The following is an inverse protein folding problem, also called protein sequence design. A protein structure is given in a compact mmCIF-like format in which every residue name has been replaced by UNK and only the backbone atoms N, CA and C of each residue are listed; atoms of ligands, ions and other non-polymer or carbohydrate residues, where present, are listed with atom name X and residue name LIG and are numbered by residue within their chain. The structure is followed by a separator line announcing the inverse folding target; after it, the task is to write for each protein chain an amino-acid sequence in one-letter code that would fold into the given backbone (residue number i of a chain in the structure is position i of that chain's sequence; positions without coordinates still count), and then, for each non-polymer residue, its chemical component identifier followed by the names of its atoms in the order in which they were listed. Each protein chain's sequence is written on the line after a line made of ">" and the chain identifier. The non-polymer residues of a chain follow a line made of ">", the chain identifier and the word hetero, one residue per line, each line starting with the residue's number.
data_IF_800531208182
#
_entry.id   IF_800531208182
#
_cell.length_a   1.000
_cell.length_b   1.000
_cell.length_c   1.000
_cell.angle_alpha   90.00
_cell.angle_beta   90.00
_cell.angle_gamma   90.00
#
_symmetry.space_group_name_H-M   'P 1'
#
loop_
_entity.id
_entity.type
_entity.pdbx_description
1 polymer ?
#
# COMPACT_ATOMS: atom_id res chain seq x y z
N UNK A 1 16.29 29.87 13.94
CA UNK A 1 17.82 28.70 13.29
C UNK A 1 17.21 28.43 12.47
N UNK A 2 18.16 28.07 11.56
CA UNK A 2 17.96 27.81 9.79
C UNK A 2 17.45 26.55 9.65
N UNK A 3 16.45 26.41 8.62
CA UNK A 3 15.92 25.77 8.42
C UNK A 3 16.30 24.76 6.52
N UNK A 4 16.33 23.54 6.53
CA UNK A 4 16.95 23.19 5.24
C UNK A 4 15.81 22.46 4.49
N UNK A 5 15.24 22.68 2.97
CA UNK A 5 14.67 21.79 2.18
C UNK A 5 15.12 20.87 2.05
N UNK A 6 14.99 19.80 2.15
CA UNK A 6 15.63 18.27 1.48
C UNK A 6 14.94 17.94 0.43
N UNK A 7 15.80 17.76 -1.05
CA UNK A 7 14.44 16.99 -2.12
C UNK A 7 15.43 15.43 -2.69
N UNK A 8 14.31 14.92 -2.86
CA UNK A 8 14.63 14.00 -3.46
C UNK A 8 14.07 13.52 -4.95
N UNK A 9 13.81 12.89 -5.82
CA UNK A 9 13.30 12.41 -7.39
C UNK A 9 13.17 11.24 -7.41
N UNK A 10 11.60 10.76 -7.60
CA UNK A 10 11.46 9.37 -7.88
C UNK A 10 10.61 9.10 -9.27
N UNK A 11 11.44 8.35 -10.21
CA UNK A 11 10.57 8.51 -11.42
C UNK A 11 9.90 7.41 -11.58
N UNK A 12 8.11 7.34 -11.55
CA UNK A 12 7.29 6.33 -11.82
C UNK A 12 7.31 5.60 -13.53
N UNK A 13 7.39 4.62 -13.21
CA UNK A 13 7.79 3.97 -14.65
C UNK A 13 6.30 3.15 -14.95
N UNK A 14 5.62 3.84 -16.09
CA UNK A 14 4.95 2.69 -16.50
C UNK A 14 5.00 1.83 -16.94
N UNK A 15 5.79 0.69 -16.22
CA UNK A 15 5.68 -0.60 -16.63
C UNK A 15 4.31 -1.32 -17.09
N UNK A 16 3.57 -1.42 -18.46
CA UNK A 16 2.52 -2.23 -18.06
C UNK A 16 3.38 -3.58 -18.75
N UNK A 17 3.32 -4.75 -18.27
CA UNK A 17 4.04 -6.41 -19.06
C UNK A 17 2.88 -6.59 -20.58
N UNK A 18 3.47 -6.96 -21.43
CA UNK A 18 2.84 -6.99 -22.83
C UNK A 18 1.71 -7.71 -22.77
N UNK A 19 1.26 -8.33 -21.56
CA UNK A 19 0.32 -9.21 -21.15
C UNK A 19 -0.75 -8.43 -20.28
N UNK A 20 -0.44 -7.13 -19.68
CA UNK A 20 -1.57 -5.75 -18.77
C UNK A 20 -1.57 -5.09 -20.17
N UNK A 21 -0.62 -4.89 -20.87
CA UNK A 21 -0.82 -3.97 -22.39
C UNK A 21 -2.06 -4.19 -23.39
N UNK A 22 -2.73 -6.06 -23.00
CA UNK A 22 -3.68 -6.74 -23.91
C UNK A 22 -5.01 -6.04 -22.92
N UNK A 23 -4.81 -6.17 -21.53
CA UNK A 23 -6.21 -5.77 -20.63
C UNK A 23 -6.55 -4.15 -20.74
N UNK A 24 -5.00 -3.65 -21.35
CA UNK A 24 -4.72 -1.70 -20.75
C UNK A 24 -5.71 -1.43 -22.73
N UNK A 25 -6.08 -1.97 -23.45
CA UNK A 25 -6.82 -1.45 -24.84
C UNK A 25 -8.29 -0.72 -24.60
N UNK A 26 -8.44 -0.38 -22.96
CA UNK A 26 -9.88 -0.08 -22.82
C UNK A 26 -9.17 1.70 -22.37
N UNK A 27 -8.01 2.09 -21.89
CA UNK A 27 -7.91 3.32 -21.31
C UNK A 27 -7.99 3.38 -20.32
N UNK A 28 -8.45 2.01 -19.12
CA UNK A 28 -8.81 2.38 -18.24
C UNK A 28 -7.47 2.66 -16.93
N UNK A 29 -6.25 2.34 -17.96
CA UNK A 29 -5.13 2.42 -17.03
C UNK A 29 -3.82 3.84 -17.28
N UNK A 30 -4.78 5.04 -18.12
CA UNK A 30 -4.68 6.14 -18.89
C UNK A 30 -4.26 7.20 -17.16
N UNK A 31 -2.50 7.27 -17.22
CA UNK A 31 -1.38 7.73 -17.12
C UNK A 31 -1.28 8.69 -15.71
N UNK A 32 -2.65 9.49 -16.07
CA UNK A 32 -3.28 10.57 -15.58
C UNK A 32 -3.45 10.84 -13.98
N UNK A 33 -4.18 9.49 -13.94
CA UNK A 33 -4.91 9.57 -12.41
C UNK A 33 -4.02 8.46 -11.23
N UNK A 34 -3.20 7.59 -11.80
CA UNK A 34 -1.69 7.05 -11.48
C UNK A 34 -0.88 8.07 -10.45
N UNK A 35 -0.31 8.98 -11.42
CA UNK A 35 0.44 10.02 -10.32
C UNK A 35 0.01 10.99 -9.21
N UNK A 36 -1.76 11.01 -9.44
CA UNK A 36 -2.40 11.91 -7.97
C UNK A 36 -2.64 10.85 -7.07
N UNK A 37 -2.65 9.12 -7.49
CA UNK A 37 -2.61 8.08 -6.08
C UNK A 37 -1.05 8.02 -5.66
N UNK A 38 0.07 8.15 -6.45
CA UNK A 38 1.48 7.82 -5.74
C UNK A 38 1.43 9.34 -5.48
N UNK A 39 1.56 10.23 -4.92
CA UNK A 39 1.38 11.78 -4.24
C UNK A 39 0.90 11.60 -3.18
N UNK A 40 -0.25 10.69 -3.29
CA UNK A 40 -1.14 10.36 -2.05
C UNK A 40 -0.30 9.89 -1.02
N UNK A 41 -0.21 8.46 -2.04
CA UNK A 41 0.41 6.94 -1.14
C UNK A 41 2.20 7.95 -0.63
N UNK A 42 2.68 8.69 -1.26
CA UNK A 42 3.93 9.29 -0.49
C UNK A 42 3.12 9.82 0.80
N UNK A 43 2.03 10.56 0.95
CA UNK A 43 1.93 11.32 1.78
C UNK A 43 1.15 10.18 3.41
N UNK A 44 1.06 9.11 3.03
CA UNK A 44 0.17 8.17 3.63
C UNK A 44 1.03 7.78 4.70
N UNK A 45 0.28 7.95 5.67
CA UNK A 45 0.94 7.10 7.46
C UNK A 45 1.43 5.97 7.29
N UNK A 46 1.32 4.74 6.38
CA UNK A 46 1.39 3.23 6.27
C UNK A 46 2.65 2.99 5.62
N UNK A 47 2.92 4.15 4.40
CA UNK A 47 4.13 4.44 3.65
C UNK A 47 5.21 5.19 5.05
N UNK A 48 4.59 6.26 5.16
CA UNK A 48 5.50 6.86 6.35
C UNK A 48 5.88 5.48 7.72
N UNK A 49 5.30 4.87 7.95
CA UNK A 49 5.52 4.01 8.96
C UNK A 49 6.49 3.09 8.49
N UNK A 50 6.36 2.42 7.16
CA UNK A 50 7.34 1.44 6.86
C UNK A 50 8.38 2.17 6.64
N UNK A 51 9.05 3.44 6.27
CA UNK A 51 9.75 4.09 6.20
C UNK A 51 10.46 4.55 7.56
N UNK A 52 10.23 4.83 8.13
CA UNK A 52 10.43 5.34 9.59
C UNK A 52 10.83 3.95 10.33
N UNK A 53 10.05 2.43 10.28
CA UNK A 53 10.59 1.34 11.06
C UNK A 53 12.14 1.26 10.05
N UNK A 54 12.70 1.40 8.98
CA UNK A 54 13.79 1.42 8.72
C UNK A 54 14.74 2.35 9.07
N UNK A 55 14.48 3.41 10.23
CA UNK A 55 15.20 5.05 10.84
C UNK A 55 14.53 4.45 12.22
N UNK A 56 16.24 4.93 13.02
CA UNK A 56 16.01 4.60 14.00
C UNK A 56 16.04 7.15 14.96
N UNK A 57 14.65 7.06 14.44
CA UNK A 57 13.85 8.51 14.92
C UNK A 57 13.05 7.99 15.56
N UNK A 58 12.97 7.31 16.73
CA UNK A 58 12.51 7.08 18.24
C UNK A 58 13.17 7.77 19.11
N UNK A 59 14.68 8.19 19.07
CA UNK A 59 15.29 9.18 19.48
C UNK A 59 15.73 10.20 19.16
N UNK A 60 15.53 11.39 19.86
CA UNK A 60 15.98 12.31 19.70
C UNK A 60 17.59 12.68 20.02
N UNK A 61 18.52 12.99 20.01
CA UNK A 61 19.54 13.37 20.54
C UNK A 61 20.53 15.06 20.53
N UNK A 62 20.32 15.32 21.76
CA UNK A 62 20.42 17.11 21.60
C UNK A 62 21.95 17.12 22.85
N UNK A 63 22.59 18.01 22.48
CA UNK A 63 23.75 18.71 23.42
C UNK A 63 23.30 20.06 23.93
N UNK A 64 23.57 20.50 24.79
CA UNK A 64 23.81 22.07 25.43
C UNK A 64 24.58 22.58 25.23
N UNK A 65 25.34 23.52 24.51
CA UNK A 65 26.16 24.85 24.56
C UNK A 65 25.67 25.67 25.50
N UNK A 66 27.02 26.46 26.09
CA UNK A 66 26.30 28.03 26.58
C UNK A 66 25.60 28.53 25.75
N UNK A 67 25.13 28.42 24.34
CA UNK A 67 24.65 29.26 23.55
C UNK A 67 23.57 29.04 22.98
N UNK A 68 23.00 27.61 22.77
CA UNK A 68 21.81 27.38 21.72
C UNK A 68 21.89 25.09 22.23
N UNK A 69 20.83 25.00 22.33
CA UNK A 69 20.66 23.30 21.87
C UNK A 69 20.95 23.11 20.11
N UNK A 70 21.77 22.10 20.35
CA UNK A 70 21.55 21.21 19.01
C UNK A 70 21.66 20.05 19.07
N UNK A 71 20.55 19.58 18.07
CA UNK A 71 20.15 18.35 17.94
C UNK A 71 21.68 17.42 17.03
N UNK A 72 21.81 16.43 17.79
CA UNK A 72 23.31 15.44 17.45
C UNK A 72 22.98 15.09 16.13
N UNK A 73 21.41 13.99 16.41
CA UNK A 73 21.42 12.82 15.21
C UNK A 73 22.71 11.71 15.32
N UNK A 74 22.93 11.44 13.91
CA UNK A 74 24.12 10.30 13.88
C UNK A 74 25.20 10.65 14.94
N UNK A 75 25.36 12.11 14.84
CA UNK A 75 26.83 12.23 15.91
C UNK A 75 26.90 12.58 17.04
N UNK A 76 25.38 11.68 17.62
CA UNK A 76 25.48 11.34 19.20
C UNK A 76 26.81 10.57 19.50
N UNK A 77 27.51 10.45 20.96
CA UNK A 77 28.11 9.75 21.35
C UNK A 77 27.63 8.67 22.62
N UNK A 78 26.05 9.01 22.46
CA UNK A 78 25.29 8.16 22.80
C UNK A 78 24.10 7.26 21.77
N UNK A 79 23.45 6.09 22.20
CA UNK A 79 22.43 5.55 21.47
C UNK A 79 21.46 4.98 23.14
N UNK A 80 20.78 4.97 22.56
CA UNK A 80 19.68 4.49 23.38
C UNK A 80 18.95 3.87 22.40
N UNK A 81 18.53 2.54 23.18
CA UNK A 81 17.32 0.90 22.39
C UNK A 81 16.39 1.06 23.42
N UNK A 82 15.23 1.78 22.46
CA UNK A 82 13.84 1.30 23.58
C UNK A 82 13.17 0.65 23.50
N UNK A 83 12.52 -0.08 24.83
CA UNK A 83 11.52 -0.99 24.39
C UNK A 83 10.09 -0.21 24.40
N UNK A 84 10.19 -0.24 22.82
CA UNK A 84 8.74 0.08 22.89
C UNK A 84 7.12 -0.39 23.62
N UNK A 85 7.55 -1.96 23.87
CA UNK A 85 6.31 -3.00 24.48
C UNK A 85 6.54 -2.34 25.51
N UNK A 86 6.54 -1.53 26.61
CA UNK A 86 6.48 -1.03 27.69
C UNK A 86 6.56 0.36 28.00
N UNK A 87 5.70 1.09 28.75
CA UNK A 87 5.17 2.49 29.15
C UNK A 87 6.67 2.72 29.11
N UNK A 88 6.63 4.14 28.23
CA UNK A 88 7.93 5.08 27.97
C UNK A 88 7.53 6.57 28.12
N UNK A 89 8.69 7.12 29.01
CA UNK A 89 8.59 8.81 29.19
C UNK A 89 8.77 9.45 28.14
N UNK A 90 7.41 10.09 27.07
CA UNK A 90 7.79 10.96 25.99
C UNK A 90 7.42 12.12 26.48
N UNK A 91 7.45 12.99 25.11
CA UNK A 91 7.38 14.59 25.12
C UNK A 91 8.41 15.20 26.55
N UNK A 92 9.17 14.69 26.94
CA UNK A 92 10.18 15.16 27.81
C UNK A 92 11.55 14.69 27.30
N UNK A 93 12.40 16.06 27.68
CA UNK A 93 14.14 15.61 27.46
C UNK A 93 14.18 14.98 29.24
N UNK A 94 15.33 13.95 28.62
CA UNK A 94 16.14 13.30 29.73
C UNK A 94 17.69 13.64 29.28
N UNK A 95 18.41 14.12 31.09
CA UNK A 95 19.46 14.61 30.72
C UNK A 95 20.80 13.31 30.82
N UNK A 96 21.59 13.25 30.29
CA UNK A 96 22.68 12.38 30.74
C UNK A 96 23.73 12.99 30.71
N UNK A 97 24.26 12.54 32.42
CA UNK A 97 25.47 13.28 32.57
C UNK A 97 26.92 12.10 32.58
N UNK A 98 27.39 11.69 31.95
CA UNK A 98 28.79 10.85 31.55
C UNK A 98 29.47 11.01 32.91
N UNK A 99 29.74 10.18 33.52
CA UNK A 99 30.63 9.95 34.48
C UNK A 99 31.80 9.26 34.35
N UNK A 100 31.89 8.12 33.77
CA UNK A 100 32.86 7.59 32.79
C UNK A 100 32.59 6.93 31.55
N UNK A 101 33.63 6.26 30.87
CA UNK A 101 33.16 5.32 29.78
C UNK A 101 32.72 3.80 30.32
N UNK A 102 32.19 3.95 31.64
CA UNK A 102 31.74 2.65 31.84
C UNK A 102 30.20 3.39 33.10
N UNK A 103 30.32 4.25 33.07
CA UNK A 103 28.92 4.60 33.89
C UNK A 103 28.01 6.00 33.61
N UNK A 104 26.91 6.33 33.24
CA UNK A 104 26.41 7.47 33.54
C UNK A 104 25.51 7.96 34.57
N UNK A 105 24.86 9.10 34.98
CA UNK A 105 23.96 9.80 35.85
C UNK A 105 22.23 10.10 34.63
N UNK A 106 21.39 9.57 34.84
CA UNK A 106 20.17 10.47 34.55
C UNK A 106 19.37 10.98 35.49
N UNK A 107 19.07 12.32 34.65
CA UNK A 107 18.36 13.54 35.51
C UNK A 107 16.92 14.00 34.66
N UNK A 108 16.41 14.62 35.46
CA UNK A 108 15.10 15.19 34.67
C UNK A 108 15.88 16.44 33.37
N UNK A 109 15.16 16.62 32.54
CA UNK A 109 15.79 17.61 31.59
C UNK A 109 15.44 19.27 31.72
N UNK A 110 15.72 19.78 31.03
CA UNK A 110 15.35 21.35 31.27
C UNK A 110 13.73 21.32 30.58
N UNK A 111 12.20 21.96 31.44
CA UNK A 111 10.99 21.92 30.81
C UNK A 111 11.71 22.80 29.79
N UNK A 112 10.84 23.13 28.79
CA UNK A 112 10.42 24.17 27.79
C UNK A 112 9.30 25.13 28.08
N UNK A 113 9.41 26.19 28.33
CA UNK A 113 9.22 27.18 29.26
C UNK A 113 7.23 27.01 28.49
N UNK A 114 6.53 26.57 27.53
CA UNK A 114 5.17 26.31 27.85
C UNK A 114 4.54 25.05 28.37
N UNK A 115 5.87 24.47 28.95
CA UNK A 115 5.08 22.95 29.71
C UNK A 115 5.46 23.74 31.20
N UNK A 116 5.90 24.37 31.60
CA UNK A 116 5.64 24.85 32.73
C UNK A 116 4.65 26.26 32.71
N UNK A 117 3.62 26.68 31.88
CA UNK A 117 2.68 27.05 31.80
C UNK A 117 1.28 26.70 32.22
N UNK A 118 1.28 25.46 31.20
CA UNK A 118 -0.07 24.77 31.23
C UNK A 118 0.26 23.47 32.70
N UNK A 119 1.26 23.17 32.62
CA UNK A 119 1.25 21.95 33.82
C UNK A 119 1.80 22.73 35.15
N UNK A 120 0.64 22.35 36.53
CA UNK A 120 1.20 22.49 38.02
C UNK A 120 2.05 21.27 38.39
N UNK A 121 3.10 20.71 37.61
CA UNK A 121 3.34 19.35 38.01
C UNK A 121 5.14 19.63 38.80
N UNK A 122 5.12 20.69 38.95
CA UNK A 122 7.05 20.50 39.48
C UNK A 122 7.17 20.05 40.67
N UNK A 123 6.17 18.76 41.01
CA UNK A 123 6.65 18.14 42.34
C UNK A 123 6.81 16.71 42.10
N UNK A 124 6.63 15.54 40.90
CA UNK A 124 6.93 14.86 40.64
C UNK A 124 8.15 14.27 39.66
N UNK A 125 8.83 15.04 39.22
CA UNK A 125 9.36 15.03 38.22
C UNK A 125 11.02 14.49 38.92
N UNK A 126 11.77 14.97 40.50
CA UNK A 126 12.61 14.36 41.15
C UNK A 126 12.50 12.61 41.44
N UNK A 127 11.46 12.59 41.96
CA UNK A 127 11.52 11.10 42.65
C UNK A 127 11.64 10.06 41.66
N UNK A 128 11.33 10.15 40.43
CA UNK A 128 11.73 9.05 39.63
C UNK A 128 12.54 8.37 39.90
N UNK A 129 12.13 6.83 39.93
CA UNK A 129 12.92 5.88 40.24
C UNK A 129 14.06 4.97 39.43
N UNK A 130 14.46 5.94 37.82
CA UNK A 130 15.51 6.13 37.03
C UNK A 130 15.99 7.17 37.11
N UNK A 131 16.34 8.26 38.14
CA UNK A 131 17.08 9.95 37.96
C UNK A 131 17.63 9.32 39.45
N UNK A 132 18.97 10.05 39.14
CA UNK A 132 20.02 10.87 40.24
C UNK A 132 20.96 9.06 40.70
N UNK A 133 20.53 7.94 39.70
CA UNK A 133 21.14 6.52 40.09
C UNK A 133 22.58 6.79 39.43
N UNK A 134 23.86 5.69 39.60
CA UNK A 134 24.91 5.47 39.11
C UNK A 134 24.18 4.48 38.74
N UNK A 135 24.25 4.81 36.64
CA UNK A 135 23.77 3.39 35.77
C UNK A 135 24.97 3.36 34.89
N UNK A 136 25.12 1.92 34.07
CA UNK A 136 26.06 1.26 33.54
C UNK A 136 25.45 1.53 32.19
N UNK A 137 26.92 1.93 31.42
CA UNK A 137 26.19 1.72 29.63
C UNK A 137 25.89 0.14 29.69
N UNK A 138 24.90 -0.57 28.39
CA UNK A 138 24.60 -1.54 28.05
C UNK A 138 23.93 -2.42 29.00
N UNK A 139 23.82 -1.70 30.41
CA UNK A 139 22.98 -2.48 31.60
C UNK A 139 21.27 -1.76 30.87
N UNK A 140 20.23 -1.93 31.10
CA UNK A 140 18.64 -2.35 30.93
C UNK A 140 18.68 -1.53 32.03
N UNK A 141 17.91 -0.23 31.85
CA UNK A 141 17.21 0.62 33.03
C UNK A 141 16.20 0.54 32.62
N UNK A 142 15.60 0.02 34.04
CA UNK A 142 13.63 -0.36 34.34
C UNK A 142 13.25 0.77 35.64
N UNK A 143 12.20 1.18 35.23
CA UNK A 143 11.49 2.33 35.86
C UNK A 143 10.44 1.67 35.57
N UNK A 144 9.13 2.54 36.23
CA UNK A 144 7.44 2.76 36.29
C UNK A 144 7.28 2.97 34.99
N UNK A 145 8.11 4.15 34.25
CA UNK A 145 7.39 4.29 32.99
C UNK A 145 8.56 4.57 31.94
N UNK A 146 9.75 3.69 32.07
CA UNK A 146 10.72 3.67 31.08
C UNK A 146 11.71 2.12 31.44
N UNK A 147 11.60 2.04 29.98
CA UNK A 147 12.33 0.77 29.85
C UNK A 147 13.47 0.86 28.53
N UNK A 148 14.77 1.11 29.07
CA UNK A 148 15.78 0.83 27.75
C UNK A 148 17.29 0.89 28.24
N UNK A 149 17.86 0.36 26.76
CA UNK A 149 19.78 0.59 27.08
C UNK A 149 19.98 1.44 26.95
N UNK A 150 20.87 2.02 27.52
CA UNK A 150 21.83 3.13 26.93
C UNK A 150 23.41 2.73 26.28
N UNK A 151 23.80 2.96 25.52
CA UNK A 151 25.41 2.65 24.69
C UNK A 151 26.17 3.74 24.80
N UNK A 152 27.61 4.02 24.62
CA UNK A 152 28.42 4.44 24.77
C UNK A 152 28.42 4.14 23.09
N UNK A 153 28.63 4.65 21.92
CA UNK A 153 29.35 4.76 20.48
C UNK A 153 30.67 5.41 20.53
N UNK A 154 30.82 6.66 20.83
CA UNK A 154 32.47 6.93 21.20
C UNK A 154 32.47 8.36 21.85
N UNK A 155 33.46 7.99 22.90
CA UNK A 155 33.92 8.72 24.25
C UNK A 155 34.82 9.42 23.68
N UNK A 156 34.41 10.62 22.16
CA UNK A 156 35.32 12.30 22.21
C UNK A 156 34.21 12.86 22.62
N UNK A 157 34.14 13.06 24.28
CA UNK A 157 33.56 14.02 25.26
C UNK A 157 33.15 15.18 24.38
N UNK A 158 32.42 15.66 23.48
CA UNK A 158 32.55 16.83 22.66
C UNK A 158 31.77 17.97 23.84
N UNK A 159 31.07 17.85 24.59
CA UNK A 159 29.81 18.61 25.32
C UNK A 159 29.74 17.85 27.24
N UNK A 160 29.81 18.71 27.89
CA UNK A 160 29.37 18.50 29.34
C UNK A 160 28.40 17.70 29.90
N UNK A 161 26.87 17.96 28.83
CA UNK A 161 26.25 17.65 29.15
C UNK A 161 24.78 17.05 27.99
N UNK A 162 24.17 16.07 27.44
CA UNK A 162 23.96 15.18 26.58
C UNK A 162 21.99 15.43 27.23
N UNK A 163 21.48 15.47 26.18
CA UNK A 163 19.71 14.99 26.15
C UNK A 163 19.30 14.33 25.46
N UNK A 164 18.08 13.36 25.29
CA UNK A 164 17.33 12.74 24.71
C UNK A 164 15.72 12.81 24.83
N UNK A 165 15.58 12.64 23.60
CA UNK A 165 13.78 12.72 23.73
C UNK A 165 13.29 11.68 23.19
N UNK A 166 12.30 10.58 23.56
CA UNK A 166 11.85 9.55 23.52
C UNK A 166 10.34 9.94 22.50
N UNK A 167 10.48 10.07 21.47
CA UNK A 167 9.23 10.08 20.38
C UNK A 167 7.95 8.99 20.00
N UNK A 168 6.96 8.55 20.36
CA UNK A 168 5.98 7.51 19.82
C UNK A 168 5.66 7.30 18.80
N UNK A 169 6.02 6.00 18.40
CA UNK A 169 5.39 5.76 16.98
C UNK A 169 4.95 6.48 16.24
N UNK A 170 3.30 6.87 16.88
CA UNK A 170 2.45 7.24 16.39
C UNK A 170 2.48 8.80 15.81
N UNK A 171 3.40 9.83 17.04
CA UNK A 171 3.75 10.70 16.82
C UNK A 171 4.66 11.32 15.80
N UNK A 172 5.50 10.25 15.87
CA UNK A 172 6.82 10.18 14.32
C UNK A 172 5.60 10.36 13.11
N UNK A 173 5.08 8.79 13.09
CA UNK A 173 4.21 9.36 12.24
C UNK A 173 3.46 10.10 11.90
N UNK A 174 2.93 10.78 12.42
CA UNK A 174 2.15 11.67 12.48
C UNK A 174 2.20 13.40 11.61
N UNK A 175 3.77 13.32 12.81
CA UNK A 175 4.71 14.63 12.16
C UNK A 175 5.76 14.18 10.96
N UNK A 176 6.05 13.18 10.48
CA UNK A 176 6.88 12.83 9.02
C UNK A 176 5.45 12.63 7.66
N UNK A 177 4.50 12.35 8.48
CA UNK A 177 3.79 12.13 6.88
C UNK A 177 2.93 13.62 6.37
N UNK A 178 3.08 14.61 7.51
CA UNK A 178 2.22 15.54 7.16
C UNK A 178 3.76 16.91 6.99
N UNK A 179 5.13 16.30 7.05
CA UNK A 179 6.37 17.38 7.10
C UNK A 179 6.86 17.17 5.34
N UNK A 180 5.72 16.12 4.73
CA UNK A 180 6.52 15.62 2.77
C UNK A 180 5.16 16.88 2.42
N UNK A 181 6.15 16.99 1.22
CA UNK A 181 5.38 17.68 0.22
C UNK A 181 5.99 16.70 -1.56
N UNK A 182 4.74 16.56 -2.05
CA UNK A 182 5.03 16.06 -3.07
C UNK A 182 4.40 16.21 -3.93
N UNK A 183 5.04 16.58 -5.81
CA UNK A 183 4.60 17.69 -6.63
C UNK A 183 5.21 16.90 -7.56
N UNK A 184 4.80 16.87 -8.82
CA UNK A 184 5.47 16.48 -10.27
C UNK A 184 6.48 17.61 -10.83
N UNK A 185 7.80 17.15 -10.60
CA UNK A 185 8.91 17.78 -11.02
C UNK A 185 8.30 19.01 -12.32
N UNK A 186 7.82 18.33 -13.57
CA UNK A 186 7.29 19.23 -14.72
C UNK A 186 5.68 18.90 -14.84
N UNK A 187 5.05 19.48 -15.27
CA UNK A 187 4.01 19.56 -15.10
C UNK A 187 3.64 18.47 -16.14
N UNK A 188 2.89 17.71 -16.41
CA UNK A 188 2.69 16.69 -16.83
C UNK A 188 3.95 15.36 -16.87
N UNK A 189 4.90 15.45 -16.16
CA UNK A 189 6.09 14.31 -16.29
C UNK A 189 5.39 13.14 -14.92
N UNK A 190 6.55 12.05 -15.33
CA UNK A 190 6.65 11.53 -14.54
C UNK A 190 7.28 11.05 -13.22
N UNK A 191 8.36 12.08 -13.15
CA UNK A 191 9.22 12.34 -11.70
C UNK A 191 8.06 13.01 -10.73
N UNK A 192 8.45 12.84 -9.94
CA UNK A 192 7.92 13.34 -8.62
C UNK A 192 9.40 13.82 -7.90
N UNK A 193 9.19 15.24 -7.36
CA UNK A 193 10.19 16.10 -6.23
C UNK A 193 9.07 15.46 -4.88
N UNK A 194 9.87 14.71 -3.97
CA UNK A 194 9.39 14.69 -2.72
C UNK A 194 10.11 15.70 -1.96
N UNK A 195 9.49 16.56 -1.37
CA UNK A 195 10.57 17.27 -0.08
C UNK A 195 9.92 17.55 1.50
N UNK A 196 11.22 17.75 2.18
CA UNK A 196 10.64 18.28 3.83
C UNK A 196 11.84 19.59 4.36
N UNK A 197 11.27 19.80 4.90
CA UNK A 197 11.88 20.72 5.91
C UNK A 197 12.00 20.57 7.20
N UNK A 198 13.54 20.43 7.13
CA UNK A 198 14.44 20.21 8.45
C UNK A 198 15.47 20.81 9.15
N UNK A 199 15.76 20.96 10.19
CA UNK A 199 16.89 21.24 10.89
C UNK A 199 18.19 20.70 10.41
N UNK A 200 18.15 19.66 10.28
CA UNK A 200 19.30 18.59 10.12
C UNK A 200 19.30 18.00 8.91
N UNK A 201 20.28 18.37 7.59
CA UNK A 201 20.12 18.14 6.20
C UNK A 201 20.19 16.36 5.83
N UNK A 202 21.08 15.92 6.91
CA UNK A 202 21.51 14.55 7.05
C UNK A 202 20.11 13.39 7.33
N UNK A 203 19.38 13.90 8.42
CA UNK A 203 17.84 13.68 8.53
C UNK A 203 17.10 13.33 7.82
N UNK A 204 17.03 14.77 7.26
CA UNK A 204 16.14 14.84 6.25
C UNK A 204 16.22 14.14 4.77
N UNK A 205 17.40 14.01 4.38
CA UNK A 205 17.53 13.22 3.25
C UNK A 205 17.58 11.56 3.72
N UNK A 206 18.29 11.06 4.89
CA UNK A 206 17.87 9.33 5.01
C UNK A 206 16.03 9.47 5.27
N UNK A 207 15.22 10.30 5.42
CA UNK A 207 14.04 10.03 5.73
C UNK A 207 13.30 9.91 4.26
N UNK A 208 13.65 10.60 3.29
CA UNK A 208 12.99 11.44 2.32
C UNK A 208 13.66 9.37 1.27
N UNK A 209 14.88 9.14 1.28
CA UNK A 209 15.50 7.62 0.60
C UNK A 209 14.56 6.89 1.56
N UNK A 210 14.22 6.40 2.49
CA UNK A 210 13.94 5.75 3.09
C UNK A 210 12.31 5.89 2.70
N UNK A 211 11.38 6.35 2.74
CA UNK A 211 10.31 6.80 2.02
C UNK A 211 10.55 6.11 0.73
N UNK A 212 11.19 7.17 -0.56
CA UNK A 212 11.32 6.59 -1.59
C UNK A 212 11.70 4.74 -1.46
N UNK A 213 12.45 4.66 -1.15
CA UNK A 213 12.55 3.02 -1.06
C UNK A 213 11.52 1.90 -0.84
N UNK A 214 10.59 2.95 0.76
CA UNK A 214 9.73 1.83 0.89
C UNK A 214 8.62 2.17 0.19
N UNK A 215 8.27 3.08 -0.81
CA UNK A 215 7.30 3.24 -2.10
C UNK A 215 7.99 1.94 -3.55
N UNK A 216 9.02 2.47 -3.42
CA UNK A 216 9.52 1.67 -4.90
C UNK A 216 9.16 0.10 -4.15
N UNK A 217 9.13 -0.18 -2.61
CA UNK A 217 9.04 -1.67 -2.55
C UNK A 217 7.27 -2.17 -2.69
N UNK A 218 7.11 -1.10 -2.23
CA UNK A 218 5.05 -1.16 -2.17
C UNK A 218 4.64 -1.30 -3.89
N UNK A 219 5.39 -0.16 -4.87
CA UNK A 219 5.19 -0.59 -6.38
C UNK A 219 5.15 -1.76 -6.82
N UNK A 220 6.50 -2.27 -6.37
CA UNK A 220 6.97 -3.74 -7.09
C UNK A 220 6.02 -4.54 -6.74
N UNK A 221 5.56 -5.03 -5.28
CA UNK A 221 4.40 -5.54 -4.98
C UNK A 221 3.37 -5.82 -5.01
N UNK A 222 2.42 -4.50 -5.26
CA UNK A 222 1.65 -4.19 -5.85
C UNK A 222 0.93 -4.85 -7.47
N UNK A 223 3.02 -4.47 -8.51
CA UNK A 223 2.66 -4.99 -9.83
C UNK A 223 3.07 -6.40 -9.90
N UNK A 224 3.81 -6.84 -8.83
CA UNK A 224 3.88 -8.90 -8.53
C UNK A 224 2.36 -9.33 -8.42
N UNK A 225 1.77 -8.56 -7.69
CA UNK A 225 0.35 -9.06 -7.20
C UNK A 225 -0.61 -9.45 -8.59
N UNK A 226 -0.39 -8.03 -9.19
CA UNK A 226 -1.21 -7.60 -10.46
C UNK A 226 -0.59 -8.93 -11.28
N UNK A 227 0.14 -8.92 -11.30
CA UNK A 227 0.73 -9.89 -12.77
C UNK A 227 0.76 -11.67 -12.46
N UNK A 228 0.69 -11.81 -11.48
CA UNK A 228 -0.07 -12.85 -10.82
C UNK A 228 -1.42 -13.46 -11.16
N UNK A 229 -2.10 -12.39 -10.67
CA UNK A 229 -3.30 -12.60 -10.79
C UNK A 229 -3.88 -12.60 -12.34
N UNK A 230 -3.00 -12.08 -13.25
CA UNK A 230 -3.62 -11.84 -14.59
C UNK A 230 -3.25 -13.39 -14.98
N UNK A 231 -1.56 -13.73 -14.55
CA UNK A 231 -1.08 -15.23 -15.07
C UNK A 231 -2.35 -16.08 -14.97
N UNK A 232 -2.84 -16.05 -13.96
CA UNK A 232 -3.58 -16.92 -13.03
C UNK A 232 -5.15 -16.82 -13.69
N UNK A 233 -5.47 -16.03 -14.30
CA UNK A 233 -6.66 -15.74 -14.99
C UNK A 233 -6.77 -16.30 -16.08
N UNK A 234 -5.61 -15.88 -17.03
CA UNK A 234 -5.46 -16.19 -18.25
C UNK A 234 -5.23 -18.25 -18.00
N UNK A 235 -4.18 -18.61 -17.32
CA UNK A 235 -4.33 -19.94 -17.04
C UNK A 235 -5.68 -20.67 -17.01
N UNK A 236 -6.68 -19.88 -15.84
CA UNK A 236 -7.69 -20.71 -16.20
C UNK A 236 -8.90 -20.61 -17.41
N UNK A 237 -8.51 -19.54 -17.94
CA UNK A 237 -9.44 -19.31 -19.28
C UNK A 237 -8.68 -19.96 -20.24
N UNK A 238 -7.40 -20.21 -19.98
CA UNK A 238 -6.64 -21.56 -21.28
C UNK A 238 -7.21 -23.37 -20.90
N UNK A 239 -7.24 -23.44 -19.61
CA UNK A 239 -7.72 -24.27 -19.40
C UNK A 239 -9.67 -24.87 -20.20
N UNK A 240 -10.80 -23.39 -20.38
CA UNK A 240 -11.68 -23.68 -20.48
C UNK A 240 -11.65 -23.46 -22.10
N UNK A 241 -11.05 -23.18 -22.61
CA UNK A 241 -10.93 -22.81 -24.15
C UNK A 241 -10.86 -24.37 -24.38
N UNK A 242 -9.69 -25.43 -23.81
CA UNK A 242 -9.34 -26.49 -24.15
C UNK A 242 -10.16 -27.60 -24.11
N UNK A 243 -10.62 -27.11 -23.17
CA UNK A 243 -12.03 -28.32 -22.73
C UNK A 243 -13.23 -27.78 -24.10
N UNK A 244 -13.60 -26.62 -24.35
CA UNK A 244 -13.96 -26.45 -25.17
C UNK A 244 -14.12 -26.51 -26.64
N UNK A 245 -13.15 -26.85 -26.70
CA UNK A 245 -12.59 -26.81 -28.49
C UNK A 245 -12.56 -28.67 -28.42
N UNK A 246 -12.21 -29.44 -27.21
CA UNK A 246 -12.22 -30.71 -26.99
C UNK A 246 -13.47 -31.47 -27.02
N UNK A 247 -14.60 -30.39 -26.81
CA UNK A 247 -15.69 -30.54 -26.87
C UNK A 247 -16.50 -30.89 -28.12
N UNK A 248 -16.38 -29.72 -29.06
CA UNK A 248 -16.80 -29.29 -30.29
C UNK A 248 -16.01 -30.28 -31.09
N UNK A 249 -14.57 -30.50 -30.80
CA UNK A 249 -14.06 -31.64 -31.89
C UNK A 249 -14.95 -33.04 -31.76
N UNK A 250 -15.21 -33.35 -30.49
CA UNK A 250 -16.04 -34.45 -30.16
C UNK A 250 -17.63 -34.31 -31.00
N UNK A 251 -18.42 -33.51 -30.69
CA UNK A 251 -19.68 -33.34 -31.64
C UNK A 251 -19.43 -33.35 -32.66
N UNK A 252 -18.48 -32.86 -33.47
CA UNK A 252 -18.29 -32.74 -35.16
C UNK A 252 -17.81 -34.08 -35.68
N UNK A 253 -17.46 -34.92 -34.61
CA UNK A 253 -17.16 -36.50 -34.86
C UNK A 253 -17.78 -37.27 -35.27
N UNK A 254 -18.99 -37.13 -33.91
CA UNK A 254 -20.08 -37.88 -33.79
C UNK A 254 -21.02 -37.39 -34.77
N UNK A 255 -21.21 -36.51 -35.26
CA UNK A 255 -21.86 -35.47 -36.45
C UNK A 255 -22.05 -36.44 -37.96
N UNK A 256 -19.92 -36.62 -37.78
CA UNK A 256 -20.03 -37.21 -38.71
C UNK A 256 -19.78 -38.87 -39.49
N UNK A 257 -19.66 -39.47 -37.98
CA UNK A 257 -20.69 -40.74 -37.78
C UNK A 257 -21.79 -41.09 -38.00
N UNK A 258 -22.37 -40.44 -37.19
CA UNK A 258 -24.17 -40.71 -37.44
C UNK A 258 -24.70 -40.28 -39.10
N UNK A 259 -24.03 -39.28 -39.55
CA UNK A 259 -24.36 -38.98 -40.82
C UNK A 259 -23.85 -39.97 -41.81
N UNK A 260 -22.84 -40.79 -41.90
CA UNK A 260 -22.67 -41.53 -42.49
C UNK A 260 -21.31 -40.62 -43.71
N UNK A 261 -21.01 -39.50 -43.34
CA UNK A 261 -20.35 -38.62 -43.77
C UNK A 261 -18.98 -38.78 -43.61
N UNK A 262 -18.48 -40.00 -45.09
CA UNK A 262 -17.22 -39.99 -45.27
C UNK A 262 -16.61 -39.85 -46.34
N UNK A 263 -17.68 -39.47 -47.37
CA UNK A 263 -17.51 -38.77 -48.81
C UNK A 263 -18.30 -37.38 -49.05
N UNK A 264 -17.79 -36.38 -48.43
CA UNK A 264 -18.53 -35.16 -48.71
C UNK A 264 -19.11 -34.49 -49.93
N UNK A 265 -20.15 -35.08 -50.83
CA UNK A 265 -20.53 -34.35 -52.03
C UNK A 265 -20.78 -33.09 -51.72
N UNK A 266 -21.13 -31.98 -52.72
CA UNK A 266 -21.17 -30.30 -52.50
C UNK A 266 -22.26 -30.14 -51.74
N UNK A 267 -23.58 -30.76 -51.58
CA UNK A 267 -24.54 -30.62 -51.20
C UNK A 267 -24.93 -30.68 -49.78
N UNK A 268 -23.54 -31.29 -48.77
CA UNK A 268 -23.11 -31.21 -47.30
C UNK A 268 -22.29 -30.39 -47.00
N UNK A 269 -21.81 -29.51 -47.87
CA UNK A 269 -20.76 -28.55 -47.91
C UNK A 269 -21.61 -27.33 -46.53
N UNK A 270 -22.47 -27.00 -46.78
CA UNK A 270 -23.13 -25.78 -46.45
C UNK A 270 -23.82 -25.98 -45.34
N UNK A 271 -24.23 -27.51 -44.37
CA UNK A 271 -24.52 -27.97 -43.59
C UNK A 271 -22.94 -27.68 -42.75
N UNK A 272 -22.10 -28.42 -42.86
CA UNK A 272 -20.61 -28.41 -42.54
C UNK A 272 -20.23 -27.20 -42.05
N UNK A 273 -20.53 -25.88 -43.06
CA UNK A 273 -20.33 -24.69 -42.53
C UNK A 273 -21.09 -24.06 -41.84
N UNK A 274 -22.39 -24.14 -41.52
CA UNK A 274 -23.64 -23.51 -39.99
C UNK A 274 -23.46 -24.56 -39.23
N UNK A 275 -22.27 -25.59 -39.47
CA UNK A 275 -22.37 -26.82 -37.95
C UNK A 275 -21.05 -25.85 -37.24
N UNK A 276 -19.77 -25.43 -38.45
CA UNK A 276 -18.63 -24.95 -37.47
C UNK A 276 -19.30 -23.61 -37.07
N UNK A 277 -19.95 -22.85 -37.88
CA UNK A 277 -20.52 -21.05 -36.89
C UNK A 277 -21.36 -21.80 -35.99
N UNK A 278 -22.01 -22.41 -35.83
CA UNK A 278 -22.92 -22.92 -34.64
C UNK A 278 -21.52 -23.47 -33.56
N UNK A 279 -21.44 -23.88 -33.51
CA UNK A 279 -19.83 -24.49 -32.78
C UNK A 279 -19.02 -23.04 -32.26
N UNK A 280 -18.35 -22.53 -33.59
CA UNK A 280 -17.68 -21.32 -32.88
C UNK A 280 -18.77 -20.15 -32.28
N UNK A 281 -19.77 -19.76 -32.33
CA UNK A 281 -20.86 -19.07 -31.26
C UNK A 281 -21.15 -20.07 -30.19
N UNK A 282 -21.24 -21.28 -29.73
CA UNK A 282 -21.10 -21.52 -28.59
C UNK A 282 -20.18 -21.79 -27.55
N UNK A 283 -18.78 -21.56 -28.56
CA UNK A 283 -17.63 -21.53 -27.94
C UNK A 283 -17.38 -20.15 -27.18
N UNK A 284 -17.94 -19.00 -28.26
CA UNK A 284 -17.84 -17.29 -27.66
C UNK A 284 -18.63 -17.16 -26.60
N UNK A 285 -20.19 -18.18 -26.51
CA UNK A 285 -20.97 -18.19 -25.48
C UNK A 285 -20.21 -19.03 -23.96
N UNK A 286 -19.51 -19.70 -24.32
CA UNK A 286 -19.22 -20.75 -23.24
C UNK A 286 -17.75 -20.12 -22.66
N UNK A 287 -17.20 -19.11 -23.32
CA UNK A 287 -16.06 -17.61 -22.97
C UNK A 287 -16.66 -17.30 -22.01
N UNK A 288 -17.76 -16.37 -22.87
CA UNK A 288 -18.63 -15.63 -21.43
C UNK A 288 -19.13 -15.85 -20.50
N UNK A 289 -19.76 -17.54 -20.33
CA UNK A 289 -20.34 -17.96 -19.18
C UNK A 289 -18.78 -18.17 -18.51
N UNK A 290 -17.82 -19.09 -18.38
CA UNK A 290 -16.70 -18.49 -18.10
C UNK A 290 -16.25 -18.10 -16.94
N UNK A 291 -16.29 -16.55 -18.19
CA UNK A 291 -15.86 -15.23 -17.53
C UNK A 291 -16.99 -15.11 -16.49
N UNK A 292 -17.74 -14.38 -16.79
CA UNK A 292 -18.87 -14.00 -15.65
C UNK A 292 -19.23 -15.31 -14.20
N UNK A 293 -18.78 -16.41 -14.41
CA UNK A 293 -18.63 -17.19 -13.57
C UNK A 293 -17.38 -16.98 -12.47
N UNK A 294 -16.01 -16.94 -12.70
CA UNK A 294 -14.98 -16.64 -12.33
C UNK A 294 -15.24 -15.12 -11.52
N UNK A 295 -16.05 -14.11 -12.38
CA UNK A 295 -15.94 -12.40 -11.80
C UNK A 295 -17.01 -12.89 -10.52
N UNK A 296 -17.70 -14.17 -11.05
CA UNK A 296 -18.85 -14.20 -9.71
C UNK A 296 -18.05 -14.52 -8.47
N UNK A 297 -17.19 -15.64 -8.67
CA UNK A 297 -16.64 -15.93 -7.60
C UNK A 297 -15.70 -15.07 -6.92
N UNK A 298 -14.98 -14.15 -7.86
CA UNK A 298 -14.03 -13.24 -7.71
C UNK A 298 -14.52 -12.51 -6.43
N UNK A 299 -16.15 -11.64 -6.41
CA UNK A 299 -16.57 -11.04 -6.05
C UNK A 299 -16.81 -11.47 -4.90
N UNK A 300 -17.42 -13.20 -4.61
CA UNK A 300 -18.31 -14.09 -3.49
C UNK A 300 -16.34 -14.03 -2.59
N UNK A 301 -15.50 -14.20 -3.00
CA UNK A 301 -14.39 -14.24 -1.92
C UNK A 301 -13.53 -13.22 -2.02
N UNK A 302 -13.42 -12.23 -2.42
CA UNK A 302 -12.95 -10.88 -1.98
C UNK A 302 -13.75 -10.00 -1.68
N UNK A 303 -14.78 -10.63 -0.38
CA UNK A 303 -15.50 -9.56 0.32
C UNK A 303 -14.77 -9.27 1.51
N UNK A 304 -13.88 -9.42 1.99
CA UNK A 304 -13.12 -9.09 3.14
C UNK A 304 -11.66 -8.18 3.47
N UNK A 305 -11.17 -8.55 1.83
CA UNK A 305 -10.38 -7.28 1.36
C UNK A 305 -10.74 -6.10 0.13
N UNK A 306 -10.86 -4.77 0.95
CA UNK A 306 -10.92 -3.78 -0.23
C UNK A 306 -9.83 -3.77 -0.86
N UNK A 307 -8.85 -4.04 -0.71
CA UNK A 307 -7.42 -3.28 -1.21
C UNK A 307 -7.09 -4.19 -2.35
N UNK A 308 -7.67 -5.37 -3.02
CA UNK A 308 -7.51 -5.69 -4.31
C UNK A 308 -7.93 -6.06 -5.06
N UNK A 309 -9.03 -5.32 -5.51
CA UNK A 309 -10.18 -5.47 -6.47
C UNK A 309 -9.56 -4.75 -7.74
N UNK A 310 -8.58 -5.74 -8.52
CA UNK A 310 -8.35 -5.64 -9.53
C UNK A 310 -9.37 -6.43 -10.84
N UNK A 311 -10.41 -5.38 -11.18
CA UNK A 311 -11.26 -6.00 -12.05
C UNK A 311 -10.19 -6.31 -13.52
N UNK A 312 -10.36 -7.71 -14.38
CA UNK A 312 -9.70 -7.93 -15.53
C UNK A 312 -10.53 -6.91 -16.79
N UNK A 313 -10.58 -5.78 -17.14
CA UNK A 313 -10.98 -5.47 -18.04
C UNK A 313 -10.74 -6.23 -19.61
N UNK A 314 -11.80 -7.05 -20.20
CA UNK A 314 -11.15 -7.66 -21.53
C UNK A 314 -12.53 -7.15 -22.31
N UNK A 315 -11.45 -7.13 -23.37
CA UNK A 315 -12.28 -6.46 -24.58
C UNK A 315 -12.96 -7.55 -25.15
N UNK A 316 -14.26 -8.05 -25.37
CA UNK A 316 -15.13 -9.14 -25.95
C UNK A 316 -16.39 -9.26 -25.69
N UNK A 317 -16.49 -8.75 -24.57
CA UNK A 317 -17.93 -8.46 -23.30
C UNK A 317 -18.59 -7.31 -23.60
N UNK A 318 -19.19 -7.51 -24.59
CA UNK A 318 -20.65 -6.13 -25.18
C UNK A 318 -21.52 -5.56 -24.04
N UNK A 319 -21.37 -5.91 -22.64
CA UNK A 319 -22.42 -5.54 -21.88
C UNK A 319 -21.92 -4.37 -21.31
N UNK A 320 -22.39 -2.85 -21.70
CA UNK A 320 -21.87 -1.32 -21.43
C UNK A 320 -22.41 -1.03 -19.77
N UNK A 321 -23.65 -1.24 -19.51
CA UNK A 321 -23.93 -0.99 -18.11
C UNK A 321 -22.80 -2.24 -16.68
N UNK A 322 -22.59 -3.00 -17.10
CA UNK A 322 -21.75 -4.23 -16.09
C UNK A 322 -20.13 -3.16 -16.41
N UNK A 323 -19.47 -2.97 -17.27
CA UNK A 323 -18.32 -1.98 -17.58
C UNK A 323 -18.32 -0.92 -16.56
N UNK A 324 -19.46 -0.21 -16.98
CA UNK A 324 -19.97 1.24 -16.19
C UNK A 324 -19.74 1.07 -14.56
N UNK A 325 -20.48 -0.08 -14.11
CA UNK A 325 -20.83 -0.21 -12.83
C UNK A 325 -19.29 -1.10 -12.44
N UNK A 326 -17.90 -1.50 -13.22
CA UNK A 326 -16.81 -1.67 -12.75
C UNK A 326 -15.89 -1.03 -12.51
N UNK A 327 -16.08 0.26 -13.71
CA UNK A 327 -15.36 1.40 -13.50
C UNK A 327 -15.91 2.68 -12.38
N UNK A 328 -17.11 2.71 -11.89
CA UNK A 328 -17.51 2.80 -10.89
C UNK A 328 -16.84 2.28 -9.27
N UNK A 329 -16.92 1.14 -9.37
CA UNK A 329 -16.47 -0.11 -8.32
C UNK A 329 -15.20 0.54 -7.98
N UNK A 330 -13.86 0.67 -9.35
CA UNK A 330 -12.26 1.23 -9.02
C UNK A 330 -12.69 2.34 -8.68
N UNK A 331 -13.32 3.69 -8.72
CA UNK A 331 -13.48 4.82 -8.63
C UNK A 331 -13.54 4.93 -6.95
N UNK A 332 -14.68 4.17 -6.76
CA UNK A 332 -15.05 4.30 -5.04
C UNK A 332 -13.87 3.31 -4.28
N UNK A 333 -13.27 2.38 -4.82
CA UNK A 333 -11.93 1.76 -3.52
C UNK A 333 -10.93 2.61 -3.66
N UNK A 334 -10.41 3.25 -4.67
CA UNK A 334 -9.67 4.35 -5.39
C UNK A 334 -9.74 5.27 -3.99
N UNK A 335 -11.21 6.03 -3.88
CA UNK A 335 -11.42 6.79 -3.43
C UNK A 335 -11.42 6.82 -1.58
N UNK A 336 -11.81 5.55 -1.73
CA UNK A 336 -11.87 4.83 -0.19
C UNK A 336 -10.11 4.71 0.52
N UNK A 337 -9.52 4.29 -0.28
CA UNK A 337 -8.01 3.93 -0.27
C UNK A 337 -7.21 5.37 -0.14
N UNK A 338 -8.23 6.26 -0.64
CA UNK A 338 -7.26 7.78 -0.27
C UNK A 338 -7.53 8.48 0.89
N UNK A 339 -9.23 8.15 0.70
CA UNK A 339 -9.54 8.35 2.62
C UNK A 339 -8.92 7.57 3.53
N UNK A 340 -8.18 6.27 3.59
CA UNK A 340 -7.56 5.54 4.56
C UNK A 340 -5.84 5.86 4.87
N UNK A 341 -5.83 6.95 3.57
CA UNK A 341 -4.29 7.40 4.09
C UNK A 341 -3.86 8.65 5.26
N UNK A 342 -5.20 8.83 5.41
CA UNK A 342 -5.35 10.03 6.49
C UNK A 342 -6.23 10.17 7.35
N UNK A 343 -7.06 9.23 7.52
CA UNK A 343 -8.04 8.72 8.54
C UNK A 343 -7.76 7.13 8.89
N UNK A 344 -8.33 6.57 10.01
CA UNK A 344 -8.85 5.30 10.13
C UNK A 344 -9.85 4.91 9.74
N UNK A 345 -9.90 3.67 9.60
CA UNK A 345 -10.97 2.60 8.99
C UNK A 345 -12.64 3.21 9.63
N UNK A 346 -12.37 3.47 11.03
CA UNK A 346 -13.45 4.05 11.66
C UNK A 346 -14.33 5.27 11.16
N UNK A 347 -13.60 5.82 10.54
CA UNK A 347 -13.96 7.69 9.96
C UNK A 347 -15.31 7.86 9.35
N UNK A 348 -16.31 8.14 9.55
CA UNK A 348 -17.86 8.40 9.05
C UNK A 348 -17.90 8.72 7.32
N UNK A 349 -17.07 9.23 6.91
CA UNK A 349 -17.06 9.08 5.44
C UNK A 349 -16.37 7.65 4.93
N UNK A 350 -15.25 7.27 5.75
CA UNK A 350 -14.92 5.69 4.98
C UNK A 350 -15.90 5.20 5.08
N UNK A 351 -16.88 4.81 6.37
CA UNK A 351 -17.93 4.12 6.20
C UNK A 351 -19.09 4.13 5.14
N UNK A 352 -19.00 5.62 4.67
CA UNK A 352 -20.07 5.89 3.97
C UNK A 352 -19.79 5.13 2.27
N UNK A 353 -17.89 5.10 2.09
CA UNK A 353 -17.82 4.67 0.84
C UNK A 353 -17.57 3.01 0.87
N UNK A 354 -17.66 2.50 2.12
CA UNK A 354 -17.74 1.30 2.70
C UNK A 354 -19.28 0.76 1.86
N UNK A 355 -19.87 1.44 2.27
CA UNK A 355 -21.69 1.07 1.67
C UNK A 355 -22.04 1.40 0.95
N UNK A 356 -21.35 2.66 -0.54
CA UNK A 356 -21.11 2.58 -2.08
C UNK A 356 -20.80 1.37 -2.71
N UNK A 357 -19.42 1.11 -1.84
CA UNK A 357 -18.89 0.02 -2.60
C UNK A 357 -19.50 -1.28 -2.40
N UNK A 358 -20.14 -1.91 -1.21
CA UNK A 358 -20.93 -3.00 -1.10
C UNK A 358 -22.26 -2.70 -1.81
N UNK A 359 -23.10 -1.64 -1.77
CA UNK A 359 -23.96 -2.00 -2.80
C UNK A 359 -23.72 -1.99 -4.34
N UNK A 360 -22.75 -1.28 -4.66
CA UNK A 360 -22.51 -1.43 -6.05
C UNK A 360 -21.84 -2.79 -6.44
N UNK A 361 -21.07 -3.56 -5.31
CA UNK A 361 -20.78 -5.13 -5.70
C UNK A 361 -22.10 -6.16 -5.79
N UNK A 362 -23.33 -5.21 -4.88
CA UNK A 362 -24.89 -6.30 -4.97
C UNK A 362 -25.10 -5.64 -6.38
N UNK A 363 -25.02 -4.73 -6.80
CA UNK A 363 -25.75 -4.08 -7.96
C UNK A 363 -24.80 -5.14 -9.17
N UNK A 364 -23.68 -5.21 -9.51
CA UNK A 364 -22.69 -5.86 -10.20
C UNK A 364 -23.44 -7.43 -10.06
N UNK A 365 -22.94 -7.95 -8.85
CA UNK A 365 -23.43 -9.52 -8.94
C UNK A 365 -25.15 -9.82 -9.20
N UNK A 366 -25.51 -8.85 -8.95
CA UNK A 366 -27.07 -9.17 -9.35
C UNK A 366 -27.12 -9.07 -10.92
N UNK A 367 -26.31 -8.16 -11.48
CA UNK A 367 -25.91 -7.88 -13.11
C UNK A 367 -25.64 -9.32 -13.60
N UNK A 368 -24.39 -9.94 -13.41
CA UNK A 368 -23.62 -10.92 -13.59
C UNK A 368 -24.42 -11.94 -13.52
N UNK A 369 -25.33 -12.35 -12.62
CA UNK A 369 -26.50 -13.53 -12.60
C UNK A 369 -27.60 -13.30 -13.46
N UNK A 370 -28.13 -12.17 -14.05
CA UNK A 370 -28.63 -12.24 -15.18
C UNK A 370 -27.82 -12.35 -16.29
N UNK A 371 -26.77 -11.90 -16.43
CA UNK A 371 -25.95 -12.13 -17.85
C UNK A 371 -25.41 -13.52 -18.09
N UNK A 372 -25.39 -13.76 -16.85
CA UNK A 372 -25.37 -15.58 -16.60
C UNK A 372 -26.59 -16.29 -17.55
N UNK A 373 -27.96 -15.96 -16.33
CA UNK A 373 -28.88 -16.74 -17.14
C UNK A 373 -29.66 -15.97 -18.85
N UNK A 374 -28.80 -15.01 -19.45
CA UNK A 374 -29.46 -14.43 -20.35
C UNK A 374 -28.20 -15.38 -21.72
N UNK A 375 -26.96 -15.41 -21.18
CA UNK A 375 -26.31 -16.23 -21.89
C UNK A 375 -26.18 -17.54 -21.90
N UNK A 376 -26.69 -18.61 -20.68
CA UNK A 376 -27.19 -19.78 -20.86
C UNK A 376 -28.69 -19.92 -21.53
N UNK A 377 -29.14 -18.97 -21.67
CA UNK A 377 -30.45 -18.89 -22.76
C UNK A 377 -29.93 -19.24 -24.03
N UNK A 378 -29.35 -18.03 -24.43
CA UNK A 378 -28.73 -18.34 -25.76
C UNK A 378 -28.26 -19.29 -25.76
N UNK A 379 -27.21 -20.23 -25.24
CA UNK A 379 -26.62 -21.42 -25.29
C UNK A 379 -27.82 -22.77 -25.96
N UNK A 380 -28.84 -22.68 -25.14
CA UNK A 380 -29.75 -23.38 -25.19
C UNK A 380 -30.27 -23.04 -26.26
N UNK A 381 -30.41 -22.14 -27.05
CA UNK A 381 -31.23 -21.59 -28.67
C UNK A 381 -29.97 -22.14 -29.59
N UNK A 382 -28.93 -21.58 -29.04
CA UNK A 382 -27.93 -22.76 -30.59
C UNK A 382 -27.72 -24.02 -30.42
N UNK A 383 -27.92 -24.71 -29.38
CA UNK A 383 -28.16 -26.01 -29.59
C UNK A 383 -29.20 -26.89 -30.08
N UNK A 384 -30.32 -26.19 -29.81
CA UNK A 384 -31.33 -26.20 -30.58
C UNK A 384 -31.50 -26.33 -32.24
N UNK A 385 -30.79 -25.25 -32.72
CA UNK A 385 -31.11 -24.92 -34.18
C UNK A 385 -29.62 -25.76 -34.92
#
# INVERSE_FOLDING_TARGET
>A
MEKFEVKGSVMIKSNAAPEVRILDRSNIFSGGENLTNDILLFSSKNLTSEALAKLHFDVSYFASTNIKEIELYKNSPIKVAVDWDYPQITNRKIRIKILSDSTFRLLPGENMFLDNFFMSYKYVEEDRDIFNKNLKFGEEVIGEDAKFKIFLQNNSRQYDTYEFLLHTPSSLIDRYSNAIQVKPLINYGTVLEISTVTKIEEKGSDYINALMDAFLEYDLKEKNLISENALKFIEEQLYIVEDSLKSAEGSLQRFKVQNRMLDVNAEFGGVLDNIQVLEANIQAIDFELAYYNTLKSYLVTKTDSFEEIVAPSIVGIGDGLFNDMTMSLVELSMERRKLLSIVKDTHPDVKVLDQQIERLKENIFENIQNLISNTESKKKENQKN
#
